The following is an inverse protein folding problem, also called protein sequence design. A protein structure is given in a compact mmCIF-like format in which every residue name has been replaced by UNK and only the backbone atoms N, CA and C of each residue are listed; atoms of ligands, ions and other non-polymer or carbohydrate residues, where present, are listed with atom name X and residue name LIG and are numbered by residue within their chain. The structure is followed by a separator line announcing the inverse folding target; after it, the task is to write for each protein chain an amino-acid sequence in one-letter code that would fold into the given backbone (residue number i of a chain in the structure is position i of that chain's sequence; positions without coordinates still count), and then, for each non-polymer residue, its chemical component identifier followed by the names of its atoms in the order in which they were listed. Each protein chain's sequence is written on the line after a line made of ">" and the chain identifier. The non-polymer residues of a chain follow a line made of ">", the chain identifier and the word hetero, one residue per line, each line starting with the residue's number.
data_IF_134680147568
#
_entry.id   IF_134680147568
#
_cell.length_a   1.000
_cell.length_b   1.000
_cell.length_c   1.000
_cell.angle_alpha   90.00
_cell.angle_beta   90.00
_cell.angle_gamma   90.00
#
_symmetry.space_group_name_H-M   'P 1'
#
loop_
_entity.id
_entity.type
_entity.pdbx_description
1 polymer ?
#
# COMPACT_ATOMS: atom_id res chain seq x y z
N UNK A 1 -11.66 -4.69 -1.31
CA UNK A 1 -10.25 -5.03 -1.44
C UNK A 1 -9.91 -3.45 -0.55
N UNK A 2 -8.71 -3.38 0.28
CA UNK A 2 -8.20 -1.99 0.35
C UNK A 2 -7.06 -1.06 -0.08
N UNK A 3 -6.66 -0.24 -0.14
CA UNK A 3 -5.67 0.17 -0.73
C UNK A 3 -5.17 1.24 0.56
N UNK A 4 -3.93 1.12 0.66
CA UNK A 4 -3.49 2.03 1.88
C UNK A 4 -1.74 2.98 1.00
N UNK A 5 -1.48 3.63 0.90
CA UNK A 5 -0.85 4.67 0.68
C UNK A 5 0.26 5.05 1.55
N UNK A 6 1.61 4.72 1.48
CA UNK A 6 2.90 5.32 2.55
C UNK A 6 3.66 6.25 1.35
N UNK A 7 4.77 6.50 2.14
CA UNK A 7 5.58 7.27 1.80
C UNK A 7 7.07 6.58 1.48
N UNK A 8 7.39 6.26 2.42
CA UNK A 8 8.76 5.53 3.09
C UNK A 8 8.94 3.99 2.62
N UNK A 9 9.86 3.52 2.20
CA UNK A 9 10.34 2.15 1.78
C UNK A 9 10.38 0.92 3.54
N UNK A 10 10.90 1.95 4.42
CA UNK A 10 10.53 1.27 5.92
C UNK A 10 9.18 1.16 6.58
N UNK A 11 8.31 1.84 5.62
CA UNK A 11 6.65 1.67 6.15
C UNK A 11 6.19 0.84 5.13
N UNK A 12 6.33 0.33 3.96
CA UNK A 12 6.54 -0.96 3.23
C UNK A 12 6.81 -2.06 4.27
N UNK A 13 8.22 -2.05 5.06
CA UNK A 13 8.93 -3.38 5.68
C UNK A 13 7.47 -3.37 7.00
N UNK A 14 7.42 -2.68 7.59
CA UNK A 14 6.74 -2.27 8.60
C UNK A 14 5.41 -2.84 8.90
N UNK A 15 4.69 -2.90 7.84
CA UNK A 15 3.19 -3.04 7.04
C UNK A 15 3.09 -4.59 7.05
N UNK A 16 4.15 -4.62 5.83
CA UNK A 16 4.40 -6.35 5.58
C UNK A 16 4.51 -6.86 6.76
N UNK A 17 5.53 -6.50 7.72
CA UNK A 17 5.53 -7.98 9.08
C UNK A 17 4.65 -7.74 10.07
N UNK A 18 3.81 -6.78 9.78
CA UNK A 18 2.34 -6.48 10.84
C UNK A 18 1.31 -7.41 10.40
N UNK A 19 1.31 -7.02 9.15
CA UNK A 19 0.42 -7.75 7.99
C UNK A 19 1.03 -9.00 8.53
N UNK A 20 2.11 -10.21 8.26
CA UNK A 20 2.49 -11.22 8.37
C UNK A 20 2.21 -11.56 9.80
N UNK A 21 2.39 -10.88 10.78
CA UNK A 21 2.45 -11.44 12.31
C UNK A 21 0.82 -11.07 11.81
N UNK A 22 -0.17 -10.77 11.86
CA UNK A 22 -1.89 -10.77 11.79
C UNK A 22 -2.63 -12.26 11.21
N UNK A 23 -1.06 -12.85 10.93
CA UNK A 23 -2.01 -14.17 10.32
C UNK A 23 -2.10 -14.32 8.77
N UNK A 24 -1.36 -13.02 7.88
CA UNK A 24 -2.30 -13.03 6.57
C UNK A 24 -0.75 -13.58 5.71
N UNK A 25 -0.86 -13.90 4.60
CA UNK A 25 0.32 -14.48 3.63
C UNK A 25 0.81 -12.54 3.29
N UNK A 26 1.67 -12.41 2.94
CA UNK A 26 2.31 -11.08 2.35
C UNK A 26 3.57 -11.31 0.97
N UNK A 27 3.40 -10.60 0.08
CA UNK A 27 4.18 -10.69 -1.06
C UNK A 27 4.45 -9.11 -1.31
N UNK A 28 5.62 -8.90 -1.49
CA UNK A 28 6.51 -7.77 -2.58
C UNK A 28 6.22 -7.92 -3.60
N UNK A 29 5.69 -6.77 -4.30
CA UNK A 29 5.47 -6.65 -5.50
C UNK A 29 5.67 -5.43 -6.18
N UNK A 30 5.53 -4.94 -7.57
CA UNK A 30 5.45 -3.53 -8.34
C UNK A 30 4.10 -3.35 -8.70
N UNK A 31 3.29 -2.75 -8.43
CA UNK A 31 1.58 -2.30 -8.92
C UNK A 31 2.15 -1.40 -9.60
N UNK A 32 0.78 -0.57 -10.19
CA UNK A 32 0.56 0.32 -11.05
C UNK A 32 -0.31 1.70 -9.70
N UNK A 33 -0.08 2.82 -9.68
CA UNK A 33 -0.51 3.46 -8.69
C UNK A 33 -1.43 4.38 -9.71
N UNK A 34 -2.79 4.11 -9.52
CA UNK A 34 -3.78 5.52 -10.46
C UNK A 34 -3.38 6.71 -10.28
N UNK A 35 -1.98 7.36 -9.56
CA UNK A 35 -1.74 8.48 -9.43
C UNK A 35 -1.26 8.73 -10.94
N UNK A 36 -1.94 10.77 -11.33
CA UNK A 36 -2.00 11.15 -12.44
C UNK A 36 -0.39 11.47 -13.02
N UNK A 37 0.46 10.87 -12.61
CA UNK A 37 2.11 10.90 -12.80
C UNK A 37 2.27 9.95 -13.65
N UNK A 38 3.01 10.43 -14.69
CA UNK A 38 4.32 9.34 -15.63
C UNK A 38 4.77 8.47 -15.50
N UNK A 39 5.22 8.55 -14.13
CA UNK A 39 5.68 7.17 -13.76
C UNK A 39 4.92 6.62 -12.70
N UNK A 40 4.31 5.83 -12.93
CA UNK A 40 3.07 4.94 -11.71
C UNK A 40 3.41 3.76 -11.33
N UNK A 41 4.89 2.98 -11.70
CA UNK A 41 5.04 1.68 -10.91
C UNK A 41 5.41 2.03 -9.99
N UNK A 42 4.56 1.14 -8.82
CA UNK A 42 5.45 1.85 -7.46
C UNK A 42 5.63 0.67 -6.51
N UNK A 43 6.60 0.44 -5.72
CA UNK A 43 6.89 -0.89 -4.93
C UNK A 43 5.10 -1.05 -3.91
N UNK A 44 5.31 -2.46 -3.63
CA UNK A 44 3.89 -2.56 -3.00
C UNK A 44 4.10 -3.66 -2.13
N UNK A 45 3.30 -3.86 -1.39
CA UNK A 45 3.11 -5.29 -0.66
C UNK A 45 1.60 -5.52 -0.61
N UNK A 46 1.22 -6.57 -0.71
CA UNK A 46 -0.39 -7.40 -1.07
C UNK A 46 0.05 -8.51 0.26
N UNK A 47 -1.12 -8.33 0.73
CA UNK A 47 -1.59 -9.13 1.96
C UNK A 47 -2.81 -9.78 1.57
N UNK A 48 -2.84 -11.18 1.46
CA UNK A 48 -3.78 -11.97 0.79
C UNK A 48 -4.29 -13.21 2.04
N UNK A 49 -5.20 -13.78 1.68
CA UNK A 49 -6.00 -14.87 2.70
C UNK A 49 -6.27 -16.13 1.69
N UNK A 50 -5.65 -17.12 1.11
CA UNK A 50 -6.23 -18.29 -0.01
C UNK A 50 -5.95 -17.38 -1.11
N UNK A 51 -7.09 -17.41 -1.54
CA UNK A 51 -6.95 -16.80 -2.90
C UNK A 51 -8.31 -15.56 -3.03
N UNK A 52 -7.99 -14.33 -2.01
CA UNK A 52 -8.94 -13.61 -1.75
C UNK A 52 -7.29 -12.39 -1.19
N UNK A 53 -7.14 -11.27 -1.57
CA UNK A 53 -6.61 -10.48 -2.01
C UNK A 53 -7.06 -8.94 -0.60
N UNK A 54 -6.60 -9.42 0.63
CA UNK A 54 -7.22 -8.25 1.51
C UNK A 54 -6.76 -6.92 1.07
N UNK A 55 -5.77 -6.58 1.53
CA UNK A 55 -5.05 -4.96 1.04
C UNK A 55 -4.28 -4.83 0.42
N UNK A 56 -3.55 -3.87 -0.35
CA UNK A 56 -2.40 -3.59 -1.28
C UNK A 56 -1.86 -2.20 -0.39
N UNK A 57 -0.79 -2.45 -0.04
CA UNK A 57 -0.32 -1.13 0.85
C UNK A 57 1.36 -1.20 -0.25
N UNK A 58 0.96 0.61 -0.85
CA UNK A 58 1.50 0.93 -2.22
C UNK A 58 2.39 2.08 -1.15
N UNK A 59 3.41 2.08 -1.96
CA UNK A 59 5.00 3.37 -1.80
C UNK A 59 4.28 4.64 -2.77
N UNK A 60 3.70 5.31 -2.59
CA UNK A 60 3.52 6.76 -3.56
C UNK A 60 2.88 7.79 -2.77
N UNK A 61 4.39 8.85 -2.80
CA UNK A 61 4.19 9.85 -1.67
C UNK A 61 2.91 10.74 -1.90
N UNK A 62 2.92 10.49 -3.07
CA UNK A 62 1.60 11.89 -3.78
C UNK A 62 0.52 12.05 -3.46
N UNK A 63 0.18 10.51 -3.29
CA UNK A 63 -1.34 9.58 -3.29
C UNK A 63 -1.13 9.24 -1.67
N UNK A 64 -0.27 9.02 -0.69
CA UNK A 64 -0.10 9.41 0.49
C UNK A 64 -0.31 10.97 1.08
N UNK A 65 0.14 11.62 0.42
CA UNK A 65 -0.31 13.23 0.73
C UNK A 65 -1.84 13.96 0.54
N UNK A 66 -2.39 13.38 -0.80
CA UNK A 66 -3.82 13.46 -0.92
C UNK A 66 -4.98 12.84 -0.38
N UNK A 67 -3.83 11.64 0.42
CA UNK A 67 -5.09 10.91 1.65
C UNK A 67 -5.49 11.52 2.86
N UNK A 68 -3.89 12.26 3.12
CA UNK A 68 -3.74 12.87 4.47
C UNK A 68 -4.54 13.77 4.61
N UNK A 69 -4.42 14.65 3.57
CA UNK A 69 -5.20 15.96 3.40
C UNK A 69 -7.08 15.85 3.14
N UNK A 70 -7.27 14.82 2.37
CA UNK A 70 -8.68 14.50 2.29
C UNK A 70 -9.33 14.00 3.63
N UNK A 71 -8.63 12.89 4.51
CA UNK A 71 -9.12 13.14 5.70
C UNK A 71 -9.31 14.40 6.79
N UNK A 72 -8.37 14.99 6.75
CA UNK A 72 -8.49 15.95 8.06
C UNK A 72 -9.77 16.82 7.29
N UNK A 73 -10.38 16.84 6.59
CA UNK A 73 -11.26 17.54 6.40
C UNK A 73 -12.65 17.34 6.32
N UNK A 74 -12.90 15.47 6.96
CA UNK A 74 -13.79 14.80 8.27
C UNK A 74 -13.87 15.01 9.30
#
# INVERSE_FOLDING_TARGET
>A
MKVMFVNLKSELTVCKDLLTRLGNKTIRTRTECNCPHTQNRRDAVVAYKTDTILCFVIRCKACKKFWEETANDR
#
